data_IF_110932272654
#
_entry.id   IF_110932272654
#
_cell.length_a   1.000
_cell.length_b   1.000
_cell.length_c   1.000
_cell.angle_alpha   90.00
_cell.angle_beta   90.00
_cell.angle_gamma   90.00
#
_symmetry.space_group_name_H-M   'P 1'
#
loop_
_entity.id
_entity.type
_entity.pdbx_description
1 polymer ?
#
# COMPACT_ATOMS: atom_id res chain seq x y z
N UNK A 1 13.73 4.13 29.90
CA UNK A 1 12.90 3.47 29.96
C UNK A 1 11.91 3.45 29.08
N UNK A 2 11.33 4.25 29.32
CA UNK A 2 9.57 5.05 28.73
C UNK A 2 9.78 5.78 27.29
N UNK A 3 11.11 6.13 27.59
CA UNK A 3 11.22 7.02 25.80
C UNK A 3 11.89 5.96 24.54
N UNK A 4 12.35 4.79 25.15
CA UNK A 4 12.49 3.96 24.04
C UNK A 4 11.38 2.87 24.02
N UNK A 5 10.15 3.17 24.69
CA UNK A 5 9.10 2.66 24.30
C UNK A 5 8.24 3.24 23.77
N UNK A 6 8.25 4.51 23.76
CA UNK A 6 7.65 5.60 23.28
C UNK A 6 8.57 5.72 21.51
N UNK A 7 9.39 5.79 21.32
CA UNK A 7 10.54 5.74 20.52
C UNK A 7 10.32 4.44 19.62
N UNK A 8 9.94 3.14 20.15
CA UNK A 8 9.81 1.87 19.65
C UNK A 8 8.20 1.73 19.15
N UNK A 9 7.06 2.45 19.93
CA UNK A 9 6.12 2.18 19.04
C UNK A 9 5.88 3.02 18.17
N UNK A 10 6.51 4.41 18.38
CA UNK A 10 6.23 5.53 16.86
C UNK A 10 6.93 4.76 15.80
N UNK A 11 8.29 4.10 15.81
CA UNK A 11 8.83 3.70 14.07
C UNK A 11 8.28 2.42 13.88
N UNK A 12 7.35 1.86 15.04
CA UNK A 12 6.93 0.32 14.50
C UNK A 12 4.92 0.49 14.64
N UNK A 13 4.49 1.27 14.49
CA UNK A 13 3.23 1.83 14.26
C UNK A 13 2.42 1.45 12.94
N UNK A 14 3.44 0.52 11.87
CA UNK A 14 2.29 -0.06 11.06
C UNK A 14 1.92 -1.41 11.48
N UNK A 15 3.44 -2.00 12.03
CA UNK A 15 2.82 -3.36 12.96
C UNK A 15 2.82 -3.47 14.32
N UNK A 16 2.53 -2.64 14.72
CA UNK A 16 1.93 -2.79 16.30
C UNK A 16 0.46 -3.21 16.38
N UNK A 17 -0.03 -4.22 16.86
CA UNK A 17 -1.29 -4.18 17.49
C UNK A 17 -2.02 -3.92 18.17
N UNK A 18 -3.33 -3.31 17.91
CA UNK A 18 -3.64 -2.71 19.33
C UNK A 18 -3.75 -3.05 20.91
N UNK A 19 -3.89 -4.48 21.16
CA UNK A 19 -3.17 -5.00 22.67
C UNK A 19 -2.11 -4.37 23.00
N UNK A 20 -1.37 -4.46 22.19
CA UNK A 20 0.21 -3.88 22.36
C UNK A 20 0.14 -2.49 22.40
N UNK A 21 -0.49 -2.17 21.57
CA UNK A 21 -0.33 0.08 21.88
C UNK A 21 -1.52 0.18 22.57
N UNK A 22 -2.43 -0.29 23.43
CA UNK A 22 -3.17 -0.05 24.65
C UNK A 22 -2.39 -0.58 25.99
N UNK A 23 -1.25 -1.19 25.92
CA UNK A 23 -0.40 -1.56 27.16
C UNK A 23 0.51 -0.44 27.01
N UNK A 24 1.38 0.26 25.66
CA UNK A 24 1.99 1.51 25.83
C UNK A 24 1.26 2.52 25.90
N UNK A 25 0.09 3.14 25.71
CA UNK A 25 -0.70 4.25 26.03
C UNK A 25 -0.91 4.19 27.30
N UNK A 26 -1.14 3.08 27.79
CA UNK A 26 -1.85 2.95 29.92
C UNK A 26 -0.27 3.05 30.25
N UNK A 27 0.30 2.38 30.23
CA UNK A 27 1.84 2.67 30.69
C UNK A 27 2.38 4.31 30.76
N UNK A 28 1.87 4.92 29.33
CA UNK A 28 2.70 6.51 29.27
C UNK A 28 1.44 7.18 30.24
N UNK A 29 0.16 7.00 30.21
CA UNK A 29 -0.22 7.81 31.37
C UNK A 29 -0.25 7.57 33.01
N UNK A 30 -0.04 6.03 33.35
CA UNK A 30 0.23 5.81 34.76
C UNK A 30 1.48 6.72 34.67
N UNK A 31 2.52 6.60 33.98
CA UNK A 31 3.87 7.97 34.33
C UNK A 31 4.02 9.40 34.21
N UNK A 32 2.86 9.77 33.95
CA UNK A 32 2.40 10.90 33.99
C UNK A 32 2.18 11.93 32.27
N UNK A 33 2.63 10.87 31.53
CA UNK A 33 3.06 11.55 30.17
C UNK A 33 1.36 11.21 29.13
N UNK A 34 0.73 11.24 29.79
CA UNK A 34 -0.74 11.79 29.10
C UNK A 34 -0.66 12.28 27.82
N UNK A 35 0.16 13.05 27.62
CA UNK A 35 0.10 13.84 26.13
C UNK A 35 0.77 13.26 25.04
N UNK A 36 1.40 12.60 25.30
CA UNK A 36 2.48 11.74 24.65
C UNK A 36 1.86 10.35 23.97
N UNK A 37 0.78 9.81 25.23
CA UNK A 37 -0.44 8.54 24.59
C UNK A 37 -1.53 9.30 24.00
N UNK A 38 -1.95 10.27 24.14
CA UNK A 38 -2.90 11.20 23.12
C UNK A 38 -2.37 11.10 21.23
N UNK A 39 -0.83 11.79 21.31
CA UNK A 39 -0.21 11.83 20.54
C UNK A 39 0.01 10.25 19.66
N UNK A 40 -0.07 9.31 20.68
CA UNK A 40 0.66 8.26 19.87
C UNK A 40 -0.28 7.38 19.47
N UNK A 41 -2.02 7.73 19.97
CA UNK A 41 -3.06 7.37 19.58
C UNK A 41 -3.08 7.76 18.50
N UNK A 42 -3.51 9.27 18.12
CA UNK A 42 -3.48 9.69 16.70
C UNK A 42 -2.79 9.57 15.55
N UNK A 43 -1.47 9.67 16.16
CA UNK A 43 -0.09 8.53 15.11
C UNK A 43 -0.82 7.34 14.67
N UNK A 44 -0.72 6.77 15.53
CA UNK A 44 -1.53 5.59 14.73
C UNK A 44 -3.21 5.40 14.42
N UNK A 45 -4.37 6.25 14.66
CA UNK A 45 -5.09 6.61 13.78
C UNK A 45 -5.27 7.27 12.78
N UNK A 46 -4.27 8.12 12.27
CA UNK A 46 -3.61 8.66 10.74
C UNK A 46 -3.07 7.74 9.83
N UNK A 47 -1.98 6.42 10.48
CA UNK A 47 -1.63 5.58 9.51
C UNK A 47 -2.57 4.85 9.46
N UNK A 48 -3.46 4.51 9.89
CA UNK A 48 -4.54 3.19 10.10
C UNK A 48 -5.65 4.21 9.02
N UNK A 49 -5.98 4.66 8.49
CA UNK A 49 -7.19 5.56 7.84
C UNK A 49 -7.00 5.01 6.35
N UNK A 50 -8.39 4.01 6.14
CA UNK A 50 -8.48 3.46 4.76
C UNK A 50 -7.37 2.15 4.49
N UNK A 51 -6.55 1.63 5.96
CA UNK A 51 -6.26 0.41 6.05
C UNK A 51 -6.86 -0.49 6.68
N UNK A 52 -7.44 -1.42 5.86
CA UNK A 52 -7.66 -3.33 6.56
C UNK A 52 -6.52 -3.34 7.91
N UNK A 53 -7.62 -3.28 9.11
CA UNK A 53 -6.29 -4.21 10.36
C UNK A 53 -6.45 -5.48 9.97
N UNK A 54 -5.83 -5.93 9.99
CA UNK A 54 -5.25 -7.74 9.24
C UNK A 54 -5.42 -8.13 10.48
N UNK A 55 -6.03 -7.62 11.45
CA UNK A 55 -6.59 -8.11 12.80
C UNK A 55 -7.87 -7.95 13.02
N UNK A 56 -9.29 -8.49 13.53
CA UNK A 56 -10.73 -8.34 13.70
C UNK A 56 -10.15 -7.91 15.09
N UNK A 57 -10.47 -6.68 15.91
CA UNK A 57 -11.22 -6.34 16.97
C UNK A 57 -12.71 -5.92 16.71
N UNK A 58 -13.19 -7.44 16.71
CA UNK A 58 -14.77 -7.60 16.88
C UNK A 58 -14.83 -7.14 18.36
N UNK A 59 -16.34 -6.87 18.95
CA UNK A 59 -16.96 -6.31 19.99
C UNK A 59 -16.77 -7.78 20.44
N UNK A 60 -16.61 -9.12 20.04
CA UNK A 60 -16.68 -10.55 20.80
C UNK A 60 -15.00 -10.80 20.95
N UNK A 61 -13.72 -9.90 20.74
CA UNK A 61 -12.68 -10.07 20.99
C UNK A 61 -12.42 -9.64 22.45
N UNK A 62 -11.08 -10.82 23.23
CA UNK A 62 -10.67 -10.47 24.31
C UNK A 62 -10.27 -9.10 24.35
N UNK A 63 -9.65 -8.07 23.83
CA UNK A 63 -9.31 -6.88 23.41
C UNK A 63 -10.52 -6.23 23.70
N UNK A 64 -11.75 -6.32 23.23
CA UNK A 64 -12.69 -5.67 23.52
C UNK A 64 -13.64 -5.75 24.77
N UNK A 65 -13.08 -6.90 25.60
CA UNK A 65 -13.94 -6.95 26.96
C UNK A 65 -12.43 -6.93 27.49
N UNK A 66 -11.12 -5.78 27.60
CA UNK A 66 -9.78 -5.96 28.33
C UNK A 66 -10.40 -4.24 28.61
N UNK A 67 -9.57 -3.68 29.41
CA UNK A 67 -9.61 -2.30 30.19
C UNK A 67 -9.12 -1.31 29.27
N UNK A 68 -9.72 -1.44 27.72
CA UNK A 68 -8.92 -0.30 26.94
C UNK A 68 -8.76 1.17 27.41
N UNK A 69 -7.98 2.12 26.59
CA UNK A 69 -7.48 3.48 27.02
C UNK A 69 -9.21 4.04 26.24
N UNK A 70 -9.62 4.62 27.17
CA UNK A 70 -11.20 5.29 26.51
C UNK A 70 -10.89 6.21 25.21
N UNK A 71 -9.62 6.79 25.08
CA UNK A 71 -9.34 7.67 24.09
C UNK A 71 -9.11 6.61 22.90
N UNK A 72 -7.98 5.59 23.17
CA UNK A 72 -8.29 4.80 22.39
C UNK A 72 -8.92 4.23 21.45
N UNK A 73 -10.11 3.54 22.66
CA UNK A 73 -11.15 2.72 21.92
C UNK A 73 -12.19 3.73 20.96
N UNK A 74 -12.05 5.02 21.38
CA UNK A 74 -12.65 5.86 20.30
C UNK A 74 -12.05 5.50 19.12
N UNK A 75 -11.11 6.13 19.16
CA UNK A 75 -10.11 6.09 17.66
C UNK A 75 -10.23 4.66 17.15
N UNK A 76 -10.19 3.67 17.83
CA UNK A 76 -10.13 2.48 17.03
C UNK A 76 -11.38 2.09 16.55
N UNK A 77 -13.18 2.40 16.99
CA UNK A 77 -14.62 2.63 16.83
C UNK A 77 -14.47 3.48 15.45
N UNK A 78 -14.05 4.40 15.52
CA UNK A 78 -14.14 5.45 14.29
C UNK A 78 -13.26 4.61 12.81
N UNK A 79 -12.01 4.01 12.82
CA UNK A 79 -11.09 3.26 12.52
C UNK A 79 -12.39 2.02 11.73
N UNK A 80 -12.73 0.98 12.77
CA UNK A 80 -13.45 0.05 12.65
C UNK A 80 -15.16 0.73 11.57
N UNK A 81 -15.58 1.87 11.99
CA UNK A 81 -16.67 2.27 11.26
C UNK A 81 -16.19 2.74 9.95
N UNK A 82 -15.23 2.93 9.17
CA UNK A 82 -14.79 3.07 8.05
C UNK A 82 -15.23 2.04 7.01
N UNK A 83 -16.05 2.04 6.40
CA UNK A 83 -16.42 0.81 4.85
C UNK A 83 -15.46 0.38 5.03
N UNK A 84 -15.52 -0.91 4.77
CA UNK A 84 -14.13 -1.84 4.30
C UNK A 84 -14.56 -2.11 2.87
N UNK A 85 -13.87 -1.40 1.98
CA UNK A 85 -13.66 -2.38 0.41
C UNK A 85 -13.06 -3.39 0.41
N UNK A 86 -14.31 -4.02 -0.35
CA UNK A 86 -13.91 -5.50 -0.24
C UNK A 86 -13.39 -5.65 -1.50
N UNK A 87 -13.39 -4.57 -2.35
CA UNK A 87 -13.11 -5.05 -4.12
C UNK A 87 -11.59 -6.23 -3.94
N UNK A 88 -11.32 -6.94 -4.99
CA UNK A 88 -10.27 -7.69 -4.86
C UNK A 88 -9.49 -6.83 -5.69
N UNK A 89 -7.91 -7.11 -6.05
CA UNK A 89 -7.38 -5.91 -6.65
C UNK A 89 -7.70 -6.26 -7.91
N UNK A 90 -7.73 -7.43 -8.40
CA UNK A 90 -8.57 -7.49 -10.16
C UNK A 90 -9.76 -6.67 -10.04
N UNK A 91 -10.37 -6.85 -9.24
CA UNK A 91 -11.95 -5.81 -9.61
C UNK A 91 -11.62 -4.60 -9.22
N UNK A 92 -10.72 -4.14 -8.50
CA UNK A 92 -10.57 -2.77 -9.05
C UNK A 92 -9.72 -2.34 -10.29
N UNK A 93 -9.16 -3.42 -10.84
CA UNK A 93 -8.67 -2.86 -12.18
C UNK A 93 -9.75 -3.22 -13.26
N UNK A 94 -10.53 -3.48 -12.87
CA UNK A 94 -11.79 -3.73 -13.84
C UNK A 94 -13.12 -2.93 -13.97
N UNK A 95 -13.11 -2.22 -12.20
CA UNK A 95 -13.48 -1.52 -12.48
C UNK A 95 -12.45 0.11 -13.09
N UNK A 96 -11.54 0.26 -12.76
CA UNK A 96 -10.61 1.17 -14.20
C UNK A 96 -10.68 0.77 -15.26
N UNK A 97 -10.44 -0.04 -16.01
CA UNK A 97 -11.04 -0.23 -17.30
C UNK A 97 -12.32 0.36 -17.57
N UNK A 98 -13.34 0.39 -16.70
CA UNK A 98 -14.37 0.50 -17.08
C UNK A 98 -15.05 2.12 -16.82
N UNK A 99 -14.23 2.41 -15.86
CA UNK A 99 -14.47 3.60 -15.60
C UNK A 99 -13.36 4.89 -16.52
N UNK A 100 -12.59 4.33 -16.51
CA UNK A 100 -11.30 4.90 -16.66
C UNK A 100 -10.76 6.02 -16.23
N UNK A 101 -10.85 5.64 -14.72
CA UNK A 101 -9.97 6.82 -14.02
C UNK A 101 -9.72 5.48 -12.57
N UNK A 102 -8.44 6.60 -11.84
CA UNK A 102 -8.26 5.83 -11.05
C UNK A 102 -8.92 6.86 -9.39
N UNK A 103 -9.47 5.85 -8.57
CA UNK A 103 -9.70 6.67 -7.34
C UNK A 103 -8.36 7.02 -6.28
N UNK A 104 -8.63 7.47 -5.35
CA UNK A 104 -7.48 7.59 -4.20
C UNK A 104 -7.90 6.32 -3.31
N UNK A 105 -9.15 5.81 -3.43
CA UNK A 105 -9.18 4.72 -2.54
C UNK A 105 -8.53 3.14 -3.49
N UNK A 106 -9.20 3.38 -4.77
CA UNK A 106 -8.27 2.48 -5.69
C UNK A 106 -7.04 2.14 -5.44
N UNK A 107 -6.68 2.85 -5.68
CA UNK A 107 -4.83 3.34 -5.76
C UNK A 107 -3.98 3.04 -3.90
N UNK A 108 -5.13 3.05 -3.18
CA UNK A 108 -4.47 2.59 -1.64
C UNK A 108 -4.74 0.83 -1.51
N UNK A 109 -5.73 0.85 -2.11
CA UNK A 109 -6.25 -1.02 -2.16
C UNK A 109 -4.44 -1.77 -2.76
N UNK A 110 -4.28 -0.91 -4.34
CA UNK A 110 -3.43 -1.35 -5.36
C UNK A 110 -1.97 -1.98 -4.68
N UNK A 111 -1.86 -0.79 -3.87
CA UNK A 111 -0.64 -0.16 -2.86
C UNK A 111 -0.36 -1.31 -2.17
N UNK A 112 -0.85 -2.55 -1.66
CA UNK A 112 -0.99 -3.27 -0.52
C UNK A 112 -0.35 -4.52 -1.28
N UNK A 113 -0.71 -4.58 -2.81
CA UNK A 113 0.04 -5.58 -3.39
C UNK A 113 1.68 -5.62 -3.72
N UNK A 114 1.96 -6.55 -3.71
CA UNK A 114 3.39 -6.49 -4.93
C UNK A 114 3.43 -6.50 -6.35
N UNK A 115 5.07 -6.12 -6.95
CA UNK A 115 5.28 -5.84 -8.20
C UNK A 115 4.42 -7.55 -8.78
N UNK A 116 4.88 -8.43 -8.19
CA UNK A 116 4.59 -9.64 -8.82
C UNK A 116 2.70 -10.21 -8.92
N UNK A 117 2.44 -9.75 -7.70
CA UNK A 117 0.88 -9.84 -7.63
C UNK A 117 0.16 -9.10 -8.52
N UNK A 118 0.78 -7.21 -9.02
CA UNK A 118 0.37 -6.89 -10.01
C UNK A 118 0.80 -7.56 -11.28
N UNK A 119 1.50 -7.81 -11.64
CA UNK A 119 2.29 -8.38 -12.67
C UNK A 119 1.10 -9.55 -12.92
N UNK A 120 0.92 -10.38 -12.24
CA UNK A 120 -0.11 -11.64 -12.10
C UNK A 120 -1.05 -11.02 -12.62
N UNK A 121 -1.88 -9.96 -11.73
CA UNK A 121 -3.36 -9.61 -12.21
C UNK A 121 -3.60 -8.92 -13.74
N UNK A 122 -2.71 -7.93 -13.89
CA UNK A 122 -2.35 -7.21 -15.00
C UNK A 122 -2.35 -8.31 -16.31
N UNK A 123 -1.71 -9.65 -16.10
CA UNK A 123 -1.61 -10.95 -17.06
C UNK A 123 -3.22 -11.50 -16.91
N UNK A 124 -3.73 -11.92 -15.75
CA UNK A 124 -5.12 -12.66 -15.83
C UNK A 124 -6.54 -11.20 -16.47
N UNK A 125 -5.74 -10.39 -16.77
CA UNK A 125 -6.41 -9.23 -17.72
C UNK A 125 -6.56 -9.47 -19.28
N UNK A 126 -7.54 -9.59 -19.68
CA UNK A 126 -7.23 -10.42 -21.34
C UNK A 126 -8.25 -9.44 -22.23
N UNK A 127 -7.79 -8.75 -22.99
CA UNK A 127 -8.75 -8.11 -24.55
C UNK A 127 -8.90 -6.76 -24.37
N UNK A 128 -9.61 -6.19 -25.22
CA UNK A 128 -9.79 -4.14 -24.75
C UNK A 128 -9.65 -3.88 -23.63
N UNK A 129 -10.10 -4.54 -22.38
CA UNK A 129 -9.60 -3.89 -21.02
C UNK A 129 -8.30 -3.70 -20.55
N UNK A 130 -7.52 -5.23 -20.87
CA UNK A 130 -5.92 -4.94 -20.34
C UNK A 130 -5.19 -3.68 -21.81
N UNK A 131 -5.60 -3.32 -22.55
CA UNK A 131 -5.23 -2.35 -23.44
C UNK A 131 -5.31 -1.04 -22.52
N UNK A 132 -6.75 -0.62 -21.86
CA UNK A 132 -7.27 0.40 -21.40
C UNK A 132 -6.55 0.77 -19.87
N UNK A 133 -6.61 0.02 -18.99
CA UNK A 133 -5.92 -0.61 -18.05
C UNK A 133 -4.23 -0.07 -18.26
N UNK A 134 -3.67 -0.60 -19.24
CA UNK A 134 -2.11 -0.11 -18.95
C UNK A 134 -1.87 1.45 -19.84
N UNK A 135 -2.96 1.98 -20.38
CA UNK A 135 -3.42 3.28 -20.86
C UNK A 135 -3.05 4.04 -19.49
N UNK A 136 -4.42 3.83 -18.98
CA UNK A 136 -4.97 4.47 -17.12
C UNK A 136 -3.57 4.13 -16.60
N UNK A 137 -2.65 3.06 -16.11
CA UNK A 137 -1.57 2.95 -15.61
C UNK A 137 -0.88 4.08 -15.86
N UNK A 138 -0.62 3.53 -17.15
CA UNK A 138 0.76 5.02 -17.57
C UNK A 138 0.56 6.37 -17.68
N UNK A 139 -0.75 6.72 -18.15
CA UNK A 139 -1.64 8.03 -17.06
C UNK A 139 -1.06 8.72 -16.16
N UNK A 140 -1.54 7.69 -15.25
CA UNK A 140 -1.33 8.12 -13.49
C UNK A 140 0.00 7.71 -13.19
N UNK A 141 1.07 7.03 -14.02
CA UNK A 141 2.57 7.02 -13.68
C UNK A 141 3.35 8.18 -14.39
N UNK A 142 2.44 9.14 -14.88
CA UNK A 142 2.94 10.38 -15.19
C UNK A 142 2.94 11.73 -14.55
N UNK A 143 1.93 11.48 -13.83
CA UNK A 143 1.66 12.38 -12.22
C UNK A 143 3.00 12.04 -11.08
N UNK A 144 3.72 13.44 -10.97
CA UNK A 144 4.08 14.20 -9.89
C UNK A 144 3.71 13.93 -8.26
N UNK A 145 2.36 13.88 -8.44
CA UNK A 145 1.73 13.35 -7.08
C UNK A 145 2.44 12.69 -6.01
N UNK A 146 3.38 12.96 -4.86
CA UNK A 146 4.03 11.96 -3.76
C UNK A 146 3.37 10.78 -3.16
N UNK A 147 1.98 11.30 -3.10
CA UNK A 147 0.75 10.35 -2.43
C UNK A 147 0.87 8.90 -2.65
N UNK A 148 1.14 8.34 -4.04
CA UNK A 148 1.36 7.32 -4.22
C UNK A 148 2.30 7.10 -5.42
N UNK A 149 3.69 7.52 -5.21
CA UNK A 149 4.96 7.09 -5.89
C UNK A 149 5.36 5.76 -5.62
N UNK A 150 5.42 4.92 -4.45
CA UNK A 150 5.13 3.52 -4.34
C UNK A 150 4.85 2.50 -5.18
N UNK A 151 3.29 2.81 -5.18
CA UNK A 151 2.35 2.00 -6.57
C UNK A 151 3.09 2.31 -7.77
N UNK A 152 3.16 3.45 -7.97
CA UNK A 152 3.70 3.66 -9.33
C UNK A 152 5.19 3.10 -9.83
N UNK A 153 5.94 3.36 -8.80
CA UNK A 153 7.02 2.18 -8.29
C UNK A 153 7.04 0.87 -8.70
N UNK A 154 5.93 0.09 -8.31
CA UNK A 154 5.56 -1.28 -8.33
C UNK A 154 4.81 -1.42 -9.57
N UNK A 155 3.55 -0.47 -9.74
CA UNK A 155 3.42 -0.91 -11.08
C UNK A 155 4.46 -0.81 -12.68
N UNK A 156 5.14 -0.07 -12.47
CA UNK A 156 6.50 0.12 -13.24
C UNK A 156 7.00 -1.35 -13.52
N UNK A 157 7.63 -1.64 -12.13
CA UNK A 157 8.07 -3.11 -12.26
C UNK A 157 7.45 -4.37 -12.85
N UNK A 158 6.24 -4.31 -12.58
CA UNK A 158 5.47 -5.55 -12.87
C UNK A 158 4.91 -5.14 -14.39
N UNK A 159 5.12 -3.53 -15.02
CA UNK A 159 5.25 -3.73 -16.52
C UNK A 159 6.89 -4.24 -17.49
N UNK A 160 7.82 -4.16 -16.37
CA UNK A 160 9.04 -3.67 -16.94
C UNK A 160 9.26 -5.22 -16.96
N UNK A 161 8.78 -6.17 -16.17
CA UNK A 161 8.77 -7.50 -16.30
C UNK A 161 7.87 -8.08 -17.31
N UNK A 162 6.92 -8.06 -17.11
CA UNK A 162 5.62 -8.38 -18.39
C UNK A 162 6.37 -8.12 -19.91
N UNK A 163 7.36 -6.50 -20.25
CA UNK A 163 8.27 -6.39 -21.06
C UNK A 163 8.92 -7.45 -21.75
N UNK A 164 10.07 -8.02 -20.33
CA UNK A 164 11.12 -8.35 -20.73
C UNK A 164 10.76 -9.93 -21.23
N UNK A 165 9.45 -9.93 -20.78
CA UNK A 165 8.42 -11.86 -21.21
C UNK A 165 8.94 -12.57 -22.31
N UNK A 166 8.66 -11.67 -23.43
CA UNK A 166 8.56 -11.62 -24.31
C UNK A 166 9.01 -10.91 -25.92
N UNK A 167 9.58 -10.56 -27.05
CA UNK A 167 9.42 -9.74 -27.64
C UNK A 167 7.79 -9.08 -27.90
N UNK A 168 7.40 -10.13 -28.51
CA UNK A 168 5.44 -9.86 -28.52
C UNK A 168 5.08 -8.84 -27.58
N UNK A 169 4.88 -9.33 -26.30
CA UNK A 169 4.68 -8.40 -24.97
C UNK A 169 5.01 -6.97 -25.27
N UNK A 170 6.72 -6.91 -25.60
CA UNK A 170 7.65 -6.02 -25.80
C UNK A 170 6.92 -5.21 -26.48
N UNK A 171 6.48 -5.50 -27.79
CA UNK A 171 6.05 -4.40 -29.13
C UNK A 171 4.50 -3.99 -28.40
N UNK A 172 3.85 -5.18 -27.82
CA UNK A 172 2.41 -4.71 -27.19
C UNK A 172 2.29 -3.25 -26.43
N UNK A 173 3.14 -3.31 -25.41
CA UNK A 173 3.61 -2.67 -24.57
C UNK A 173 3.97 -1.23 -25.11
N UNK A 174 4.92 -1.18 -25.85
CA UNK A 174 5.57 -0.41 -26.97
C UNK A 174 4.23 0.79 -27.75
N UNK A 175 3.74 0.09 -28.11
CA UNK A 175 2.30 0.27 -28.96
C UNK A 175 1.61 1.25 -28.06
N UNK A 176 1.38 1.00 -27.17
CA UNK A 176 0.58 0.96 -25.98
C UNK A 176 1.60 2.73 -25.40
N UNK A 177 1.98 2.84 -25.17
CA UNK A 177 3.30 3.85 -25.28
C UNK A 177 4.08 3.85 -23.80
N UNK A 178 4.40 2.38 -23.51
CA UNK A 178 5.04 2.22 -22.20
C UNK A 178 6.36 1.80 -23.07
N UNK A 179 7.09 3.02 -22.58
CA UNK A 179 8.92 2.50 -22.61
C UNK A 179 9.45 2.18 -21.55
N UNK A 180 10.53 0.92 -21.20
CA UNK A 180 10.87 0.49 -20.21
C UNK A 180 12.22 1.74 -19.18
N UNK A 181 12.28 1.94 -18.37
CA UNK A 181 13.47 2.50 -18.24
C UNK A 181 14.47 2.27 -19.11
N UNK A 182 15.74 2.66 -19.24
CA UNK A 182 16.99 2.60 -20.10
C UNK A 182 17.57 1.09 -19.58
N UNK A 183 18.15 0.13 -20.09
CA UNK A 183 18.89 -0.80 -19.60
C UNK A 183 19.94 -0.06 -19.77
N UNK A 184 20.62 0.47 -18.40
CA UNK A 184 22.35 0.67 -18.62
C UNK A 184 23.02 -0.21 -19.51
N UNK A 185 23.45 -0.23 -20.13
CA UNK A 185 24.14 -0.37 -21.56
C UNK A 185 25.01 -1.76 -20.83
N UNK A 186 25.14 -2.98 -21.46
CA UNK A 186 26.14 -3.27 -21.03
C UNK A 186 27.32 -2.97 -21.44
N UNK A 187 28.32 -2.20 -20.16
CA UNK A 187 29.92 -1.94 -20.70
C UNK A 187 30.44 -3.21 -21.56
N UNK A 188 30.11 -2.99 -23.34
CA UNK A 188 31.14 -3.71 -23.78
C UNK A 188 32.65 -2.73 -23.54
N UNK A 189 33.39 -3.76 -22.49
CA UNK A 189 35.20 -3.51 -22.40
C UNK A 189 35.39 -4.69 -22.36
N UNK A 190 35.39 -5.45 -23.12
CA UNK A 190 36.82 -6.64 -23.74
C UNK A 190 36.89 -6.53 -24.73
N UNK A 191 38.00 -5.25 -25.02
CA UNK A 191 38.93 -5.69 -26.00
C UNK A 191 39.92 -6.80 -26.30
N UNK A 192 40.01 -7.94 -27.02
CA UNK A 192 40.44 -8.52 -27.43
C UNK A 192 41.56 -8.14 -27.33
N UNK A 193 43.25 -8.29 -26.97
CA UNK A 193 44.37 -7.70 -27.55
C UNK A 193 44.70 -9.01 -28.53
N UNK A 194 45.70 -8.45 -29.62
CA UNK A 194 45.99 -10.08 -30.72
C UNK A 194 47.32 -9.35 -30.32
#
# INVERSE_FOLDING_TARGET
MVERILEAARENLDAIDPPSLNAAVRLLRDVGRGKDASILIADYAARRQGNLLGFTVGPTSEFAKSNVDPELGTALEQIFAMPVDRRSALEVFQTVARENLWTSTDMTLLSRQTPIELEQIIEATSGPDLKKIVQITLSMMSSTDDEHAELRSKLRTALEAIFAQSPLRARRLRVWGFTPASPSAPTDEQQLPV
#
